data_IF_265584734510
#
_entry.id   IF_265584734510
#
_cell.length_a   1.000
_cell.length_b   1.000
_cell.length_c   1.000
_cell.angle_alpha   90.00
_cell.angle_beta   90.00
_cell.angle_gamma   90.00
#
_symmetry.space_group_name_H-M   'P 1'
#
loop_
_entity.id
_entity.type
_entity.pdbx_description
1 polymer ?
#
# COMPACT_ATOMS: atom_id res chain seq x y z
N UNK A 1 6.25 1.89 -13.28
CA UNK A 1 6.50 0.58 -12.85
C UNK A 1 5.37 -0.64 -13.65
N UNK A 2 6.31 -1.80 -13.44
CA UNK A 2 5.72 -2.99 -13.71
C UNK A 2 4.37 -3.86 -12.94
N UNK A 3 3.11 -4.00 -13.69
CA UNK A 3 2.60 -4.89 -12.93
C UNK A 3 1.63 -6.14 -13.87
N UNK A 4 1.24 -6.38 -13.15
CA UNK A 4 0.18 -7.66 -13.94
C UNK A 4 -0.84 -7.12 -14.74
N UNK A 5 -1.51 -6.03 -13.99
CA UNK A 5 -2.79 -5.34 -14.53
C UNK A 5 -2.14 -4.54 -16.06
N UNK A 6 -1.11 -4.42 -16.39
CA UNK A 6 -0.55 -4.21 -17.88
C UNK A 6 -1.58 -4.75 -18.46
N UNK A 7 -1.32 -6.00 -18.69
CA UNK A 7 -1.88 -6.51 -20.17
C UNK A 7 -3.67 -6.92 -19.86
N UNK A 8 -3.64 -7.13 -19.12
CA UNK A 8 -5.09 -7.78 -18.36
C UNK A 8 -5.79 -7.95 -17.31
N UNK A 9 -6.96 -7.48 -17.28
CA UNK A 9 -7.33 -7.91 -15.66
C UNK A 9 -7.14 -9.23 -14.71
N UNK A 10 -6.95 -9.15 -13.54
CA UNK A 10 -7.35 -9.98 -12.81
C UNK A 10 -8.43 -10.73 -12.62
N UNK A 11 -8.71 -12.39 -12.31
CA UNK A 11 -10.07 -12.56 -12.21
C UNK A 11 -9.65 -13.85 -11.39
N UNK A 12 -10.72 -13.41 -10.38
CA UNK A 12 -10.93 -14.23 -9.24
C UNK A 12 -12.05 -14.80 -9.01
N UNK A 13 -12.53 -16.20 -8.74
CA UNK A 13 -13.55 -16.67 -9.12
C UNK A 13 -13.88 -17.79 -7.51
N UNK A 14 -14.41 -17.34 -6.64
CA UNK A 14 -14.85 -17.78 -5.65
C UNK A 14 -15.56 -18.83 -5.29
N UNK A 15 -15.59 -20.26 -4.27
CA UNK A 15 -15.83 -21.09 -3.66
C UNK A 15 -17.52 -20.52 -4.25
N UNK A 16 -18.36 -20.09 -3.90
CA UNK A 16 -20.03 -19.80 -3.69
C UNK A 16 -20.25 -19.04 -4.94
N UNK A 17 -19.31 -18.80 -6.16
CA UNK A 17 -19.72 -18.63 -7.52
C UNK A 17 -19.70 -17.18 -7.69
N UNK A 18 -19.35 -16.19 -6.61
CA UNK A 18 -19.06 -15.14 -6.91
C UNK A 18 -17.59 -14.55 -7.85
N UNK A 19 -17.23 -13.47 -8.46
CA UNK A 19 -16.69 -13.21 -9.03
C UNK A 19 -15.46 -12.10 -9.06
N UNK A 20 -14.73 -11.59 -8.98
CA UNK A 20 -13.69 -10.66 -8.77
C UNK A 20 -12.89 -10.32 -9.75
N UNK A 21 -13.25 -9.03 -10.04
CA UNK A 21 -12.39 -8.22 -11.75
C UNK A 21 -11.46 -7.77 -10.99
N UNK A 22 -10.66 -7.46 -10.65
CA UNK A 22 -9.71 -6.61 -10.52
C UNK A 22 -8.82 -5.98 -11.63
N UNK A 23 -9.22 -5.05 -12.20
CA UNK A 23 -8.20 -3.94 -13.59
C UNK A 23 -7.26 -3.22 -12.84
N UNK A 24 -6.35 -2.25 -13.49
CA UNK A 24 -5.74 -1.20 -13.75
C UNK A 24 -6.51 0.14 -13.44
N UNK A 25 -7.68 0.03 -13.35
CA UNK A 25 -8.50 1.22 -12.86
C UNK A 25 -9.92 0.86 -12.36
N UNK A 26 -10.07 -0.04 -11.79
CA UNK A 26 -10.87 -0.44 -10.36
C UNK A 26 -11.29 -1.50 -10.88
N UNK A 27 -12.54 -1.83 -10.19
CA UNK A 27 -13.03 -3.76 -9.63
C UNK A 27 -14.55 -3.61 -9.97
N UNK A 28 -14.52 -5.41 -10.01
CA UNK A 28 -16.09 -5.46 -10.21
C UNK A 28 -16.26 -6.54 -9.58
N UNK A 29 -17.32 -6.73 -8.51
CA UNK A 29 -17.74 -7.92 -8.21
C UNK A 29 -18.95 -8.14 -8.12
N UNK A 30 -19.33 -9.80 -8.61
CA UNK A 30 -20.55 -10.11 -9.20
C UNK A 30 -20.67 -11.54 -8.03
N UNK A 31 -21.91 -11.55 -7.65
CA UNK A 31 -22.83 -12.93 -7.00
C UNK A 31 -22.87 -13.86 -8.67
N UNK A 32 -22.93 -15.33 -8.14
CA UNK A 32 -23.17 -16.34 -9.31
C UNK A 32 -24.32 -16.45 -10.01
N UNK A 33 -25.28 -15.31 -9.79
CA UNK A 33 -26.36 -14.70 -10.69
C UNK A 33 -25.91 -13.98 -12.16
N UNK A 34 -24.74 -13.41 -11.82
CA UNK A 34 -24.10 -12.43 -12.68
C UNK A 34 -24.44 -10.62 -12.07
N UNK A 35 -25.10 -10.56 -11.13
CA UNK A 35 -25.81 -9.07 -10.35
C UNK A 35 -24.53 -8.67 -9.85
N UNK A 36 -24.62 -7.49 -10.29
CA UNK A 36 -23.42 -6.34 -9.76
C UNK A 36 -23.62 -6.29 -8.15
N UNK A 37 -22.43 -6.64 -7.53
CA UNK A 37 -22.55 -6.29 -6.11
C UNK A 37 -22.44 -5.34 -5.35
N UNK A 38 -20.80 -5.19 -6.29
CA UNK A 38 -19.38 -3.87 -6.49
C UNK A 38 -19.41 -3.12 -7.84
N UNK A 39 -19.05 -1.88 -7.90
CA UNK A 39 -18.39 -2.10 -8.53
C UNK A 39 -17.64 -0.27 -8.47
N UNK A 40 -16.82 0.14 -8.69
CA UNK A 40 -15.54 0.97 -7.75
C UNK A 40 -14.42 1.08 -9.41
N UNK A 41 -15.09 2.64 -9.63
CA UNK A 41 -13.45 3.28 -10.85
C UNK A 41 -12.65 3.80 -9.37
N UNK A 42 -11.12 3.51 -9.57
CA UNK A 42 -10.43 4.03 -9.04
C UNK A 42 -9.88 5.48 -9.01
N UNK A 43 -10.56 6.47 -10.30
CA UNK A 43 -10.44 7.46 -10.01
C UNK A 43 -11.74 8.16 -8.90
N UNK A 44 -12.54 7.53 -8.74
CA UNK A 44 -13.14 7.84 -7.87
C UNK A 44 -12.39 7.94 -6.15
N UNK A 45 -11.93 7.22 -6.08
CA UNK A 45 -11.10 6.68 -4.72
C UNK A 45 -9.79 7.16 -4.43
N UNK A 46 -9.76 8.11 -3.24
CA UNK A 46 -8.44 8.77 -2.84
C UNK A 46 -7.99 7.40 -1.78
N UNK A 47 -8.60 6.43 -1.34
CA UNK A 47 -8.06 6.01 -0.01
C UNK A 47 -8.90 4.59 -0.46
N UNK A 48 -8.15 3.51 0.10
CA UNK A 48 -8.79 2.02 0.46
C UNK A 48 -8.22 1.61 2.20
N UNK A 49 -9.15 1.27 3.13
CA UNK A 49 -8.85 1.11 4.48
C UNK A 49 -9.32 -0.81 4.74
N UNK A 50 -8.00 -1.49 4.43
CA UNK A 50 -8.80 -3.01 4.92
C UNK A 50 -8.69 -2.88 6.16
N UNK A 51 -9.60 -3.30 7.00
CA UNK A 51 -9.72 -3.46 8.24
C UNK A 51 -9.50 -4.91 8.70
N UNK A 52 -8.93 -5.48 9.47
CA UNK A 52 -8.53 -6.88 10.20
C UNK A 52 -6.82 -6.85 9.38
N UNK A 53 -6.46 -5.96 8.34
CA UNK A 53 -5.76 -6.66 7.43
C UNK A 53 -4.67 -7.11 7.87
N UNK A 54 -4.24 -6.50 8.96
CA UNK A 54 -2.76 -6.18 9.87
C UNK A 54 -2.95 -7.59 10.91
N UNK A 55 -3.84 -7.82 11.38
CA UNK A 55 -4.23 -8.51 12.40
C UNK A 55 -4.70 -9.59 12.37
N UNK A 56 -4.98 -10.16 11.25
CA UNK A 56 -6.31 -11.51 10.90
C UNK A 56 -5.46 -12.05 9.66
N UNK A 57 -5.85 -13.45 9.80
CA UNK A 57 -5.06 -14.18 8.36
C UNK A 57 -6.40 -14.85 7.81
N UNK A 58 -7.79 -14.28 7.84
CA UNK A 58 -8.69 -15.06 7.52
C UNK A 58 -9.53 -13.97 6.31
N UNK A 59 -10.66 -13.30 6.54
CA UNK A 59 -11.56 -12.46 5.81
C UNK A 59 -10.97 -11.16 6.15
N UNK A 60 -11.34 -10.04 4.70
CA UNK A 60 -10.74 -8.73 5.66
C UNK A 60 -12.07 -7.66 4.75
N UNK A 61 -12.26 -6.47 5.28
CA UNK A 61 -13.45 -6.00 5.15
C UNK A 61 -12.80 -4.93 4.16
N UNK A 62 -12.86 -4.10 3.18
CA UNK A 62 -12.88 -3.23 2.50
C UNK A 62 -14.03 -1.96 2.87
N UNK A 63 -12.86 -1.31 3.06
CA UNK A 63 -13.89 0.51 2.76
C UNK A 63 -12.83 1.15 2.12
N UNK A 64 -13.36 1.56 1.14
CA UNK A 64 -13.51 2.76 -0.45
C UNK A 64 -13.92 4.15 0.55
N UNK A 65 -12.57 4.73 0.04
CA UNK A 65 -13.17 6.38 0.50
C UNK A 65 -12.83 7.58 -0.87
N UNK A 66 -13.76 7.54 -1.14
CA UNK A 66 -14.32 8.81 -2.31
C UNK A 66 -13.25 9.51 -1.85
N UNK A 67 -13.66 11.01 -3.22
CA UNK A 67 -12.75 12.04 -3.21
C UNK A 67 -12.84 13.10 -2.46
N UNK A 68 -13.95 12.95 -1.75
CA UNK A 68 -14.11 13.63 0.02
C UNK A 68 -13.35 12.74 0.92
N UNK A 69 -13.01 12.24 0.94
CA UNK A 69 -12.27 11.28 2.43
C UNK A 69 -13.64 10.24 2.66
N UNK A 70 -14.89 10.68 2.44
CA UNK A 70 -15.95 9.56 3.01
C UNK A 70 -16.09 8.27 2.46
N UNK A 71 -16.43 7.40 3.30
CA UNK A 71 -16.72 6.07 2.85
C UNK A 71 -18.39 6.12 1.92
N UNK A 72 -17.34 5.13 0.69
CA UNK A 72 -18.08 5.33 -0.37
C UNK A 72 -19.51 4.50 -0.21
N UNK A 73 -20.59 3.97 -0.82
CA UNK A 73 -21.69 2.94 -0.41
C UNK A 73 -20.82 1.56 -0.52
N UNK A 74 -21.33 0.67 0.73
CA UNK A 74 -21.13 -0.46 0.37
C UNK A 74 -19.56 -0.95 1.09
N UNK A 75 -19.49 -2.31 1.92
CA UNK A 75 -18.00 -2.68 2.14
C UNK A 75 -18.02 -3.71 1.11
N UNK A 76 -16.69 -4.23 1.00
CA UNK A 76 -16.38 -5.19 -0.06
C UNK A 76 -15.93 -6.12 1.49
N UNK A 77 -16.22 -7.24 1.28
CA UNK A 77 -15.43 -8.27 1.99
C UNK A 77 -14.66 -9.25 1.02
N UNK A 78 -13.26 -9.87 1.54
CA UNK A 78 -12.40 -10.35 0.36
C UNK A 78 -11.87 -11.19 1.30
N UNK A 79 -11.22 -12.30 0.68
CA UNK A 79 -10.21 -13.25 1.58
C UNK A 79 -11.41 -14.28 1.80
N UNK A 80 -12.45 -14.49 1.84
CA UNK A 80 -13.59 -14.97 2.51
C UNK A 80 -13.45 -16.57 2.66
N UNK A 81 -12.60 -17.11 2.04
CA UNK A 81 -12.58 -18.51 2.15
C UNK A 81 -10.92 -18.94 2.42
N UNK A 82 -10.46 -19.37 3.15
CA UNK A 82 -9.07 -19.89 3.77
C UNK A 82 -8.67 -20.73 2.17
N UNK A 83 -7.48 -20.12 2.01
CA UNK A 83 -6.08 -21.09 1.33
C UNK A 83 -5.84 -21.66 2.25
N UNK A 84 -5.27 -23.14 2.11
CA UNK A 84 -4.36 -23.75 2.95
C UNK A 84 -2.91 -23.66 2.71
N UNK A 85 -2.15 -23.04 3.43
CA UNK A 85 -0.54 -23.14 3.64
C UNK A 85 -0.23 -22.06 3.81
N UNK A 86 -0.86 -20.73 3.37
CA UNK A 86 0.17 -19.15 3.56
C UNK A 86 -1.09 -18.02 4.26
N UNK A 87 -0.72 -16.65 3.63
CA UNK A 87 -1.32 -15.02 4.20
C UNK A 87 -2.51 -15.33 2.97
N UNK A 88 -3.87 -15.57 3.99
CA UNK A 88 -4.99 -15.23 2.84
C UNK A 88 -5.17 -14.05 2.73
N UNK A 89 -4.24 -13.56 1.61
CA UNK A 89 -4.25 -12.16 1.11
C UNK A 89 -4.86 -11.57 -0.18
N UNK A 90 -4.82 -12.83 -1.40
CA UNK A 90 -4.86 -13.20 -2.90
C UNK A 90 -5.53 -11.66 -2.93
N UNK A 91 -7.12 -11.45 -2.60
CA UNK A 91 -8.25 -10.79 -3.22
C UNK A 91 -8.15 -9.41 -2.90
N UNK A 92 -7.22 -9.37 -1.19
CA UNK A 92 -7.30 -7.83 -0.93
C UNK A 92 -6.30 -7.70 -1.63
N UNK A 93 -4.86 -8.12 -1.69
CA UNK A 93 -3.53 -7.87 -2.28
C UNK A 93 -3.92 -7.28 -4.03
N UNK A 94 -4.77 -8.14 -4.38
CA UNK A 94 -5.12 -7.71 -5.87
C UNK A 94 -5.25 -6.33 -5.89
N UNK A 95 -6.34 -6.24 -5.19
CA UNK A 95 -7.25 -4.81 -5.59
C UNK A 95 -6.05 -3.76 -4.55
N UNK A 96 -5.09 -3.98 -3.53
CA UNK A 96 -4.33 -2.79 -3.45
C UNK A 96 -3.66 -2.54 -4.34
N UNK A 97 -2.75 -3.92 -4.64
CA UNK A 97 -1.68 -3.37 -5.98
C UNK A 97 -2.06 -2.58 -7.12
N UNK A 98 -3.68 -3.25 -7.32
CA UNK A 98 -4.00 -2.55 -8.51
C UNK A 98 -4.51 -0.77 -8.53
N UNK A 99 -4.89 -0.93 -6.96
CA UNK A 99 -5.04 1.00 -6.65
C UNK A 99 -3.91 1.61 -6.47
N UNK A 100 -2.57 1.09 -6.04
CA UNK A 100 -1.41 1.51 -5.64
C UNK A 100 -0.85 1.58 -7.36
N UNK A 101 -1.02 0.69 -8.48
CA UNK A 101 -1.05 0.72 -9.86
C UNK A 101 -1.88 1.99 -10.44
N UNK A 102 -2.58 2.33 -9.91
CA UNK A 102 -3.39 3.22 -10.49
C UNK A 102 -2.96 4.69 -9.87
N UNK A 103 -2.54 4.95 -8.49
CA UNK A 103 -2.57 5.99 -8.45
C UNK A 103 -0.92 6.48 -8.78
N UNK A 104 -0.19 5.69 -8.11
CA UNK A 104 1.35 5.73 -8.12
C UNK A 104 1.91 6.05 -9.77
N UNK A 105 0.91 6.18 -10.91
CA UNK A 105 0.82 6.32 -12.37
C UNK A 105 2.05 4.95 -13.13
N UNK A 106 2.14 4.89 -14.15
CA UNK A 106 3.20 4.54 -14.79
C UNK A 106 4.57 4.48 -14.59
N UNK A 107 4.92 5.56 -14.43
CA UNK A 107 6.00 6.32 -14.45
C UNK A 107 7.02 6.05 -12.86
N UNK A 108 5.94 5.40 -12.06
CA UNK A 108 6.62 5.60 -10.54
C UNK A 108 7.37 4.11 -11.04
N UNK A 109 8.84 4.42 -9.80
CA UNK A 109 9.35 5.37 -9.46
C UNK A 109 10.20 6.89 -9.32
N UNK A 110 10.25 6.51 -11.05
CA UNK A 110 11.09 7.53 -11.13
C UNK A 110 10.19 9.32 -11.31
N UNK A 111 8.99 8.99 -11.30
CA UNK A 111 8.28 10.34 -10.77
C UNK A 111 8.27 10.89 -9.75
N UNK A 112 8.78 10.42 -8.58
CA UNK A 112 9.01 10.50 -7.26
C UNK A 112 8.67 12.12 -7.10
N UNK A 113 9.62 12.70 -7.35
CA UNK A 113 9.57 14.90 -7.12
C UNK A 113 8.71 15.37 -8.27
N UNK A 114 8.04 14.85 -8.95
CA UNK A 114 6.82 15.28 -9.39
C UNK A 114 5.04 14.36 -9.11
N UNK A 115 5.33 13.33 -8.52
CA UNK A 115 4.52 12.98 -8.43
C UNK A 115 3.21 13.73 -7.49
N UNK A 116 2.12 13.63 -7.96
CA UNK A 116 0.79 14.85 -7.15
C UNK A 116 -0.58 13.77 -6.87
N UNK A 117 -0.47 13.60 -5.92
CA UNK A 117 -1.63 12.44 -5.17
C UNK A 117 -2.30 12.60 -3.63
N UNK A 118 -3.16 13.07 -2.70
CA UNK A 118 -4.00 12.38 -2.04
C UNK A 118 -3.54 11.49 -1.31
N UNK A 119 -2.90 11.46 0.00
CA UNK A 119 -1.77 10.02 0.33
C UNK A 119 -2.52 9.62 1.63
N UNK A 120 -3.54 10.99 2.52
CA UNK A 120 -4.06 9.95 3.82
C UNK A 120 -4.78 11.40 4.25
N UNK A 121 -6.03 10.90 5.08
CA UNK A 121 -6.75 12.12 5.49
C UNK A 121 -6.87 11.92 7.31
N UNK A 122 -6.37 12.77 7.93
CA UNK A 122 -6.88 12.91 9.38
C UNK A 122 -8.37 13.35 9.92
N UNK A 123 -8.77 12.53 9.95
CA UNK A 123 -10.62 12.43 10.14
C UNK A 123 -9.95 13.97 11.94
N UNK A 124 -9.33 13.71 12.77
CA UNK A 124 -9.39 13.95 14.08
C UNK A 124 -9.22 15.49 13.98
N UNK A 125 -7.97 15.95 12.96
CA UNK A 125 -7.16 17.10 12.93
C UNK A 125 -8.31 17.65 11.58
N UNK A 126 -8.91 17.04 11.00
CA UNK A 126 -9.77 17.39 9.75
C UNK A 126 -8.72 18.02 8.15
N UNK A 127 -7.59 17.13 8.12
CA UNK A 127 -6.62 17.58 7.25
C UNK A 127 -6.07 16.49 6.28
N UNK A 128 -6.39 16.37 5.22
CA UNK A 128 -5.43 16.15 3.94
C UNK A 128 -3.92 15.81 4.20
N UNK A 129 -3.55 14.63 3.77
CA UNK A 129 -2.07 14.48 3.63
C UNK A 129 -1.58 14.45 2.19
N UNK A 130 -0.78 14.92 1.97
CA UNK A 130 -0.48 15.69 0.01
C UNK A 130 0.85 15.31 -0.05
N UNK A 131 1.56 14.21 -1.26
CA UNK A 131 2.60 14.57 -1.80
C UNK A 131 2.61 15.13 -3.19
N UNK A 132 3.15 16.62 -3.51
CA UNK A 132 3.03 17.77 -4.55
C UNK A 132 4.65 17.84 -4.33
N UNK A 133 5.48 17.96 -5.43
CA UNK A 133 6.42 18.55 -6.27
C UNK A 133 7.44 17.99 -5.31
N UNK A 134 7.56 16.75 -5.12
CA UNK A 134 8.57 16.27 -4.13
C UNK A 134 8.37 16.66 -2.63
N UNK A 135 7.31 16.99 -2.08
CA UNK A 135 7.01 17.50 -0.64
C UNK A 135 5.59 16.36 -0.09
N UNK A 136 5.88 16.19 0.99
CA UNK A 136 4.67 15.69 1.83
C UNK A 136 4.21 16.73 2.57
N UNK A 137 3.31 17.07 2.59
CA UNK A 137 2.14 17.95 3.23
C UNK A 137 1.17 17.90 3.99
N UNK A 138 0.58 18.30 5.50
CA UNK A 138 -0.51 18.23 6.14
C UNK A 138 -1.41 19.52 6.23
N UNK A 139 -0.80 20.71 5.39
CA UNK A 139 -1.18 21.71 5.82
C UNK A 139 -0.47 22.39 6.98
N UNK A 140 -0.02 21.98 7.61
CA UNK A 140 1.07 22.23 8.60
C UNK A 140 2.14 21.90 8.85
N UNK A 141 2.84 21.17 8.55
CA UNK A 141 4.02 20.78 8.29
C UNK A 141 4.33 20.09 6.64
N UNK A 142 5.21 20.41 6.48
CA UNK A 142 6.28 20.30 4.77
C UNK A 142 7.61 19.37 5.26
N UNK A 143 7.78 18.29 4.26
CA UNK A 143 8.76 17.77 4.35
C UNK A 143 9.05 17.51 2.53
N UNK A 144 10.15 18.13 2.37
CA UNK A 144 11.11 17.57 1.07
C UNK A 144 11.14 16.04 1.30
N UNK A 145 10.94 15.47 0.62
CA UNK A 145 11.17 14.16 0.06
C UNK A 145 12.22 13.25 0.48
N UNK A 146 13.42 14.62 0.04
CA UNK A 146 14.93 14.18 -0.24
C UNK A 146 15.72 14.06 1.55
N UNK A 147 14.42 15.11 1.95
CA UNK A 147 15.06 15.37 3.89
C UNK A 147 14.87 14.00 4.73
N UNK A 148 13.89 13.15 4.24
CA UNK A 148 13.48 11.77 4.92
C UNK A 148 15.01 10.99 4.86
N UNK A 149 15.04 11.27 6.38
CA UNK A 149 16.31 10.23 6.66
C UNK A 149 15.90 8.74 7.17
N UNK A 150 14.72 8.73 8.03
CA UNK A 150 14.19 7.65 8.81
C UNK A 150 12.81 7.34 8.40
N UNK A 151 12.20 6.54 8.24
CA UNK A 151 10.77 5.66 8.62
C UNK A 151 10.54 4.60 9.26
N UNK A 152 9.79 4.68 10.66
CA UNK A 152 9.72 3.47 11.42
C UNK A 152 8.57 3.18 11.45
N UNK A 153 8.32 1.88 10.73
CA UNK A 153 6.77 1.21 10.88
C UNK A 153 6.44 1.00 12.45
N UNK A 154 4.81 1.75 12.81
CA UNK A 154 4.60 1.75 14.42
C UNK A 154 3.25 0.85 14.53
N UNK A 155 2.75 -0.07 14.67
CA UNK A 155 1.98 -0.86 15.11
C UNK A 155 1.68 -0.95 16.35
N UNK A 156 0.15 -1.21 16.63
CA UNK A 156 -0.56 -1.28 18.01
C UNK A 156 -1.45 -1.90 17.80
N UNK A 157 -1.41 -2.88 16.74
CA UNK A 157 -2.87 -3.96 16.44
C UNK A 157 -4.05 -3.22 15.97
N UNK A 158 -4.51 -2.18 16.01
CA UNK A 158 -5.62 -1.26 15.74
C UNK A 158 -5.38 -0.61 14.54
N UNK A 159 -4.34 -0.11 14.75
CA UNK A 159 -3.93 1.42 13.68
C UNK A 159 -2.53 1.40 13.50
N UNK A 160 -1.59 0.95 12.29
CA UNK A 160 -0.57 1.17 11.83
C UNK A 160 -0.13 2.84 10.85
N UNK A 161 1.29 3.00 11.62
CA UNK A 161 1.63 4.35 11.15
C UNK A 161 2.62 4.53 11.07
N UNK A 162 3.47 5.39 9.88
CA UNK A 162 4.40 5.33 9.44
C UNK A 162 4.88 6.48 9.70
N UNK A 163 5.81 6.80 10.18
CA UNK A 163 6.53 7.63 11.39
C UNK A 163 8.35 8.22 10.57
N UNK A 164 7.92 9.68 10.23
CA UNK A 164 8.40 9.79 9.44
C UNK A 164 9.93 11.08 10.15
N UNK A 165 10.96 10.72 9.90
CA UNK A 165 12.20 11.75 10.58
C UNK A 165 13.13 12.41 9.11
N UNK A 166 13.59 13.42 9.60
CA UNK A 166 14.61 14.10 8.95
C UNK A 166 15.74 14.19 9.43
N UNK A 167 15.89 13.42 10.35
CA UNK A 167 17.41 13.07 11.24
C UNK A 167 17.46 11.56 10.93
N UNK A 168 19.25 11.36 11.06
CA UNK A 168 19.93 9.86 10.60
C UNK A 168 19.39 9.31 12.58
N UNK A 169 19.23 10.10 13.22
CA UNK A 169 19.48 9.58 14.44
C UNK A 169 18.35 10.12 15.44
N UNK A 170 17.68 9.59 16.35
CA UNK A 170 16.93 10.04 17.77
C UNK A 170 18.01 11.06 18.72
N UNK A 171 17.35 11.79 19.02
CA UNK A 171 18.30 12.70 20.35
C UNK A 171 17.44 12.03 21.61
N UNK A 172 18.51 11.66 22.37
CA UNK A 172 18.15 10.57 23.70
C UNK A 172 16.91 10.84 24.17
N UNK A 173 16.27 11.69 23.98
CA UNK A 173 15.00 11.73 24.77
C UNK A 173 14.45 12.63 24.18
N UNK A 174 13.99 12.28 22.95
CA UNK A 174 13.00 13.22 21.97
C UNK A 174 13.23 12.88 20.32
N UNK A 175 13.12 11.48 20.32
CA UNK A 175 13.04 11.02 18.71
C UNK A 175 11.39 10.99 18.87
N UNK A 176 10.87 12.34 18.30
CA UNK A 176 9.93 12.59 18.09
C UNK A 176 9.98 12.68 15.96
N UNK A 177 8.75 11.96 15.74
CA UNK A 177 8.53 12.07 13.84
C UNK A 177 8.59 13.29 13.79
N UNK A 178 8.52 13.82 12.61
CA UNK A 178 8.80 15.42 11.99
C UNK A 178 7.16 15.16 11.60
N UNK A 179 6.56 14.01 10.83
CA UNK A 179 5.34 13.77 10.40
C UNK A 179 4.76 12.16 10.57
N UNK A 180 3.96 11.95 11.34
CA UNK A 180 3.15 10.37 10.96
C UNK A 180 1.77 10.21 10.16
N UNK A 181 2.03 9.42 9.07
CA UNK A 181 0.86 9.03 8.36
C UNK A 181 0.43 7.72 8.31
N UNK A 182 -0.97 7.47 8.41
CA UNK A 182 -1.67 6.10 8.45
C UNK A 182 -0.80 5.33 6.89
N UNK A 183 -0.62 3.86 7.73
CA UNK A 183 0.18 2.84 6.62
C UNK A 183 -1.10 2.14 5.63
N UNK A 184 -0.91 2.67 4.70
CA UNK A 184 -1.96 2.39 3.60
C UNK A 184 -1.28 1.82 2.12
N UNK A 185 -2.32 1.51 1.11
CA UNK A 185 -1.88 1.25 -0.35
C UNK A 185 -0.63 2.42 -0.74
N UNK A 186 -1.07 3.08 -0.46
CA UNK A 186 0.04 4.12 -1.22
C UNK A 186 1.29 4.92 -0.28
N UNK A 187 0.67 4.87 0.77
CA UNK A 187 1.77 5.62 2.31
C UNK A 187 3.03 4.50 1.94
N UNK A 188 2.66 3.04 1.85
CA UNK A 188 4.15 2.06 2.14
C UNK A 188 4.97 2.33 1.24
N UNK A 189 4.76 1.95 -0.16
CA UNK A 189 5.22 2.28 -1.77
C UNK A 189 5.87 3.41 -1.36
N UNK A 190 5.20 4.23 -1.58
CA UNK A 190 5.93 5.44 -1.86
C UNK A 190 6.73 5.80 -0.92
N UNK A 191 6.94 5.61 0.52
CA UNK A 191 8.48 5.86 1.53
C UNK A 191 8.90 4.96 1.82
N UNK A 192 8.96 3.99 1.00
CA UNK A 192 9.77 2.33 0.63
C UNK A 192 10.45 2.91 -0.42
N UNK A 193 10.10 3.53 -1.58
CA UNK A 193 11.20 4.11 -2.35
C UNK A 193 12.07 5.28 -1.75
N UNK A 194 11.18 6.43 -1.44
CA UNK A 194 12.08 7.64 -0.88
C UNK A 194 13.20 7.38 0.25
N UNK A 195 12.55 6.01 0.89
CA UNK A 195 13.55 5.71 1.96
C UNK A 195 14.97 5.05 1.43
N UNK A 196 14.42 4.19 0.15
CA UNK A 196 15.67 3.16 -0.50
C UNK A 196 16.39 4.59 -1.36
N UNK A 197 16.13 4.93 -1.95
CA UNK A 197 16.95 6.02 -2.07
C UNK A 197 17.48 7.19 -1.57
N UNK A 198 16.85 7.26 -0.72
CA UNK A 198 17.82 8.62 -0.01
C UNK A 198 18.28 7.75 1.19
N UNK A 199 18.74 6.38 1.21
CA UNK A 199 19.78 5.97 2.23
C UNK A 199 19.91 4.49 1.96
N UNK A 200 19.58 4.10 1.22
CA UNK A 200 19.98 2.93 0.50
C UNK A 200 19.56 1.34 1.41
N UNK A 201 18.64 1.92 2.21
CA UNK A 201 18.25 1.26 3.22
C UNK A 201 16.31 1.97 3.12
N UNK A 202 15.33 0.14 3.16
CA UNK A 202 13.70 0.61 2.79
C UNK A 202 13.59 1.21 4.60
N UNK A 203 11.85 1.28 4.43
CA UNK A 203 11.21 1.30 5.94
C UNK A 203 11.70 0.47 6.87
N UNK A 204 12.02 1.05 8.00
CA UNK A 204 12.28 0.11 9.53
C UNK A 204 11.06 -0.85 10.03
N UNK A 205 10.70 -1.55 9.67
CA UNK A 205 9.58 -2.28 10.06
C UNK A 205 10.37 -3.77 11.23
N UNK A 206 11.68 -2.90 12.02
CA UNK A 206 12.12 -4.14 13.14
C UNK A 206 10.77 -4.17 14.61
N UNK A 207 10.17 -3.10 14.83
CA UNK A 207 9.39 -3.08 15.81
C UNK A 207 7.88 -4.13 15.35
N UNK A 208 7.64 -4.66 16.33
CA UNK A 208 6.64 -5.36 15.75
C UNK A 208 5.06 -4.59 16.82
N UNK A 209 4.00 -5.34 17.29
CA UNK A 209 2.83 -5.29 17.52
C UNK A 209 2.75 -4.56 18.98
N UNK A 210 3.71 -5.00 19.34
CA UNK A 210 3.52 -5.46 21.26
C UNK A 210 2.97 -6.25 22.05
N UNK A 211 2.29 -7.16 20.92
CA UNK A 211 1.16 -8.32 21.09
C UNK A 211 2.02 -9.74 20.65
N UNK A 212 2.12 -10.19 20.32
CA UNK A 212 2.18 -11.30 19.30
C UNK A 212 3.23 -11.34 18.49
N UNK A 213 3.41 -9.93 17.30
CA UNK A 213 4.14 -10.29 16.32
C UNK A 213 5.63 -9.14 16.92
N UNK A 214 6.89 -9.95 16.48
CA UNK A 214 7.95 -9.35 16.99
C UNK A 214 8.39 -8.24 15.79
N UNK A 215 8.14 -8.44 15.20
CA UNK A 215 8.69 -7.07 13.44
C UNK A 215 7.27 -6.60 13.41
N UNK A 216 6.85 -5.62 12.31
CA UNK A 216 6.07 -5.55 11.60
C UNK A 216 6.29 -5.85 9.57
N UNK A 217 7.18 -6.84 10.01
CA UNK A 217 7.53 -7.03 8.40
C UNK A 217 6.11 -8.15 7.41
N UNK A 218 5.27 -8.66 7.71
CA UNK A 218 3.79 -8.76 7.60
C UNK A 218 3.68 -7.92 6.74
N UNK A 219 3.80 -6.51 7.02
CA UNK A 219 3.49 -5.20 6.18
C UNK A 219 3.94 -5.28 4.61
N UNK A 220 5.42 -5.46 4.45
CA UNK A 220 5.95 -5.82 3.39
C UNK A 220 5.01 -6.96 2.29
N UNK A 221 5.04 -8.06 2.91
CA UNK A 221 4.06 -9.09 2.57
C UNK A 221 2.57 -8.40 2.07
N UNK A 222 2.11 -7.46 2.50
CA UNK A 222 0.53 -7.37 2.79
C UNK A 222 0.55 -6.29 1.49
N UNK A 223 1.87 -5.29 1.73
CA UNK A 223 1.34 -4.19 0.80
C UNK A 223 2.69 -3.69 -0.32
N UNK A 224 3.62 -4.50 0.01
CA UNK A 224 4.57 -4.24 -1.62
C UNK A 224 4.40 -5.20 -2.45
N UNK A 225 4.42 -4.99 -3.52
CA UNK A 225 5.15 -5.84 -4.95
C UNK A 225 6.35 -5.55 -5.48
N UNK A 226 6.98 -6.19 -5.61
CA UNK A 226 8.37 -5.90 -6.36
C UNK A 226 8.39 -5.25 -7.81
N UNK A 227 7.67 -5.37 -8.54
CA UNK A 227 7.07 -4.75 -9.61
C UNK A 227 6.49 -2.99 -9.17
N UNK A 228 6.80 -2.74 -7.92
CA UNK A 228 6.08 -1.46 -8.27
C UNK A 228 7.69 -0.70 -8.22
N UNK A 229 8.90 -0.97 -7.73
CA UNK A 229 10.74 -0.20 -7.79
C UNK A 229 11.18 -1.35 -9.99
N UNK A 230 10.43 -1.34 -10.43
CA UNK A 230 10.47 -1.58 -11.78
C UNK A 230 10.04 -0.95 -12.90
N UNK A 231 10.85 -0.69 -13.97
CA UNK A 231 10.23 -0.32 -15.12
C UNK A 231 9.10 -1.52 -15.74
N UNK A 232 8.48 -0.81 -16.74
CA UNK A 232 7.78 -1.44 -17.66
C UNK A 232 8.84 -2.94 -18.59
N UNK A 233 9.57 -2.51 -18.93
CA UNK A 233 10.56 -3.22 -19.84
C UNK A 233 11.20 -4.31 -18.33
N UNK A 234 10.91 -4.23 -17.36
CA UNK A 234 11.42 -5.32 -15.85
C UNK A 234 12.75 -4.79 -15.33
N UNK A 235 13.15 -3.96 -15.79
CA UNK A 235 14.76 -3.28 -15.13
C UNK A 235 14.60 -2.54 -14.68
N UNK A 236 15.75 -2.20 -13.69
CA UNK A 236 16.04 -0.75 -13.11
C UNK A 236 17.00 0.16 -13.23
N UNK A 237 16.44 1.50 -13.39
CA UNK A 237 17.23 2.72 -13.81
C UNK A 237 18.43 3.04 -12.78
N UNK A 238 17.92 2.59 -11.66
CA UNK A 238 19.58 3.40 -10.69
C UNK A 238 19.22 1.87 -9.33
N UNK A 239 20.45 1.80 -9.06
CA UNK A 239 21.11 0.72 -7.69
C UNK A 239 20.06 0.78 -6.68
N UNK A 240 19.12 1.75 -6.24
CA UNK A 240 18.21 1.83 -4.93
C UNK A 240 16.94 1.08 -5.49
N UNK A 241 16.97 1.29 -6.90
CA UNK A 241 15.23 0.68 -7.17
C UNK A 241 15.50 -1.14 -7.05
N UNK A 242 16.63 -1.28 -7.71
CA UNK A 242 17.11 -3.31 -7.62
C UNK A 242 17.18 -3.17 -5.93
N UNK A 243 17.53 -2.66 -5.06
CA UNK A 243 17.66 -2.87 -3.50
C UNK A 243 16.20 -2.58 -3.22
N UNK A 244 15.51 -2.20 -3.64
CA UNK A 244 13.93 -1.95 -3.19
C UNK A 244 13.35 -3.33 -3.82
N UNK A 245 13.62 -3.76 -4.94
CA UNK A 245 12.89 -4.88 -5.36
C UNK A 245 13.43 -6.08 -4.77
N UNK A 246 14.75 -6.18 -4.59
CA UNK A 246 15.35 -7.40 -4.23
C UNK A 246 14.89 -7.89 -2.64
N UNK A 247 14.97 -6.65 -1.86
CA UNK A 247 13.97 -6.89 -0.42
C UNK A 247 12.60 -6.92 -0.55
N UNK A 248 11.99 -6.50 -1.39
CA UNK A 248 10.49 -7.04 -1.41
C UNK A 248 10.40 -8.23 -2.07
N UNK A 249 10.76 -8.77 -2.90
CA UNK A 249 10.92 -10.14 -3.98
C UNK A 249 11.22 -11.41 -2.70
N UNK A 250 12.27 -10.65 -1.97
CA UNK A 250 12.87 -11.76 -0.87
C UNK A 250 11.58 -12.50 0.23
N UNK A 251 10.51 -11.98 0.36
CA UNK A 251 9.81 -12.04 1.31
C UNK A 251 8.83 -13.11 0.26
N UNK A 252 8.57 -13.21 -1.15
CA UNK A 252 7.82 -14.44 -1.57
C UNK A 252 6.70 -14.47 -1.30
N UNK A 253 5.99 -13.16 -1.95
CA UNK A 253 4.80 -12.68 -1.76
C UNK A 253 4.48 -11.64 -2.97
N UNK A 254 5.03 -11.60 -4.09
CA UNK A 254 4.56 -10.76 -5.09
C UNK A 254 2.95 -11.33 -5.48
N UNK A 255 2.68 -10.38 -5.92
CA UNK A 255 1.19 -10.56 -6.48
C UNK A 255 1.15 -11.88 -7.09
N UNK A 256 1.89 -11.68 -8.53
CA UNK A 256 2.02 -12.82 -9.50
C UNK A 256 2.38 -14.03 -9.16
N UNK A 257 3.09 -14.45 -8.23
CA UNK A 257 3.43 -15.55 -7.24
C UNK A 257 1.65 -16.27 -6.13
N UNK A 258 1.15 -15.19 -5.90
CA UNK A 258 -0.18 -15.36 -5.76
C UNK A 258 -1.13 -15.74 -6.64
N UNK A 259 -1.22 -15.22 -7.56
CA UNK A 259 -2.11 -15.55 -8.62
C UNK A 259 -1.83 -17.28 -9.66
N UNK A 260 -0.74 -17.32 -8.94
CA UNK A 260 -0.17 -19.03 -9.38
C UNK A 260 -0.79 -20.31 -8.89
N UNK A 261 -1.16 -19.91 -7.72
CA UNK A 261 -1.52 -20.74 -6.31
C UNK A 261 -3.23 -20.95 -6.54
#
# INVERSE_FOLDING_TARGET
>A
MISVFDTQPVILEEKDGHVLTVSRNGLLYKDSNGEVLKDVDFEDVNGILPLRYLNSNISYNLIFRGRNWKNMASELDTDRYNTSGGHNIRETKAIITAFARHKLTDDFPDNLDTLDLPLDYSYFKKRETRLSGGVITNGKKEIPIHDIRRVKCITNGTISNLCIYTTDKGRFFFDMPKMTVTLNALTVPLLEAVMTRNTGHGIDFSRGDGFGQSTSEFVIIRYLDSGYFLHKDGTAHEDWQKTACDRTAGYGYDLKMLLQE
#
